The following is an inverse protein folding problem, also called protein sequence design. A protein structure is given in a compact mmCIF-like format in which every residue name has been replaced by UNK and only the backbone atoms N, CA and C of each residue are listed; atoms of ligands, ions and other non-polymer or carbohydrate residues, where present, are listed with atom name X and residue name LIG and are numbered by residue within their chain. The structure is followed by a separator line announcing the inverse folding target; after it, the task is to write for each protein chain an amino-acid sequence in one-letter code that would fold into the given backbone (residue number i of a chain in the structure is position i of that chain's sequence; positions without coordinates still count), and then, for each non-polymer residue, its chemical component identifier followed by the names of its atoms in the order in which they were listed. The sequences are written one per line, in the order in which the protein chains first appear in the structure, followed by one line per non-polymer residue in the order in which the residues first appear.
data_IF_491693020210
#
_entry.id   IF_491693020210
#
_cell.length_a   1.000
_cell.length_b   1.000
_cell.length_c   1.000
_cell.angle_alpha   90.00
_cell.angle_beta   90.00
_cell.angle_gamma   90.00
#
_symmetry.space_group_name_H-M   'P 1'
#
loop_
_entity.id
_entity.type
_entity.pdbx_description
1 polymer ?
#
# COMPACT_ATOMS: atom_id res chain seq x y z
N UNK A 1 3.03 -19.28 -2.24
CA UNK A 1 2.79 -17.53 -2.80
C UNK A 1 1.02 -17.21 -3.65
N UNK A 2 0.39 -18.14 -4.17
CA UNK A 2 -1.00 -18.52 -4.34
C UNK A 2 -1.73 -18.24 -3.66
N UNK A 3 -1.75 -19.00 -2.49
CA UNK A 3 -2.60 -18.68 -1.49
C UNK A 3 -2.65 -17.29 -1.17
N UNK A 4 -1.42 -16.51 -0.83
CA UNK A 4 -1.65 -15.56 -0.38
C UNK A 4 -2.33 -14.44 -1.33
N UNK A 5 -2.78 -14.21 -2.35
CA UNK A 5 -3.36 -13.45 -3.12
C UNK A 5 -4.51 -14.41 -3.43
N UNK A 6 -5.07 -15.07 -3.12
CA UNK A 6 -6.36 -15.59 -3.46
C UNK A 6 -7.08 -15.76 -2.05
N UNK A 7 -6.51 -15.29 -1.05
CA UNK A 7 -6.71 -14.91 0.31
C UNK A 7 -7.41 -13.81 0.56
N UNK A 8 -6.52 -12.64 -0.10
CA UNK A 8 -6.51 -11.51 -0.30
C UNK A 8 -8.24 -11.15 -1.17
N UNK A 9 -8.17 -11.78 -2.29
CA UNK A 9 -9.09 -11.85 -3.35
C UNK A 9 -10.64 -12.15 -2.39
N UNK A 10 -10.49 -13.35 -1.61
CA UNK A 10 -11.49 -13.83 -1.38
C UNK A 10 -11.83 -12.72 0.08
N UNK A 11 -11.22 -12.91 0.84
CA UNK A 11 -11.22 -11.76 2.07
C UNK A 11 -12.08 -10.66 1.50
N UNK A 12 -11.51 -9.89 0.42
CA UNK A 12 -11.58 -8.25 -0.40
C UNK A 12 -13.36 -8.87 -0.92
N UNK A 13 -13.37 -9.78 -1.12
CA UNK A 13 -14.99 -10.09 -1.52
C UNK A 13 -16.43 -10.48 -0.67
N UNK A 14 -15.63 -10.75 -0.05
CA UNK A 14 -16.27 -11.73 1.20
C UNK A 14 -17.00 -12.91 0.90
N UNK A 15 -16.39 -13.54 -0.16
CA UNK A 15 -16.65 -15.60 -0.91
C UNK A 15 -15.36 -16.21 -1.04
N UNK A 16 -15.86 -17.14 -1.41
CA UNK A 16 -14.74 -18.23 -1.97
C UNK A 16 -14.57 -17.97 -3.32
N UNK A 17 -13.33 -18.34 -4.29
CA UNK A 17 -13.55 -18.26 -5.48
C UNK A 17 -13.16 -19.89 -5.81
N UNK A 18 -13.32 -20.08 -6.80
CA UNK A 18 -13.12 -21.66 -7.62
C UNK A 18 -11.51 -22.11 -8.11
N UNK A 19 -10.68 -22.88 -8.31
CA UNK A 19 -9.58 -22.61 -8.73
C UNK A 19 -9.14 -22.31 -10.08
N UNK A 20 -10.36 -22.68 -11.04
CA UNK A 20 -10.34 -22.07 -12.36
C UNK A 20 -10.57 -20.44 -12.52
N UNK A 21 -11.32 -19.52 -11.52
CA UNK A 21 -11.41 -18.49 -11.49
C UNK A 21 -10.06 -18.19 -11.26
N UNK A 22 -9.25 -18.31 -9.87
CA UNK A 22 -8.06 -18.24 -9.27
C UNK A 22 -7.04 -18.27 -10.79
N UNK A 23 -6.89 -19.18 -11.31
CA UNK A 23 -6.27 -19.62 -12.50
C UNK A 23 -6.44 -18.09 -13.52
N UNK A 24 -8.00 -17.84 -13.59
CA UNK A 24 -7.97 -17.01 -14.60
C UNK A 24 -7.47 -15.85 -14.44
N UNK A 25 -7.67 -15.38 -13.26
CA UNK A 25 -6.95 -13.69 -12.26
C UNK A 25 -5.82 -13.74 -12.44
N UNK A 26 -5.25 -14.87 -12.03
CA UNK A 26 -3.31 -15.19 -12.04
C UNK A 26 -2.79 -14.70 -13.39
N UNK A 27 -3.42 -15.53 -14.63
CA UNK A 27 -2.90 -15.85 -15.50
C UNK A 27 -2.51 -14.07 -16.39
N UNK A 28 -2.91 -13.07 -15.67
CA UNK A 28 -3.14 -11.45 -15.87
C UNK A 28 -1.81 -11.34 -15.51
N UNK A 29 -1.10 -11.46 -14.19
CA UNK A 29 0.03 -11.11 -13.69
C UNK A 29 1.21 -11.76 -13.76
N UNK A 30 2.60 -10.67 -13.51
CA UNK A 30 3.68 -11.32 -13.66
C UNK A 30 4.36 -11.24 -12.32
N UNK A 31 5.11 -12.54 -11.96
CA UNK A 31 6.26 -12.02 -10.59
C UNK A 31 7.77 -11.64 -11.48
N UNK A 32 7.60 -10.85 -10.17
CA UNK A 32 8.64 -9.72 -10.69
C UNK A 32 9.00 -9.58 -9.31
N UNK A 33 10.77 -10.16 -9.26
CA UNK A 33 11.74 -9.94 -7.91
C UNK A 33 12.30 -8.71 -7.96
N UNK A 34 12.14 -7.93 -6.90
CA UNK A 34 13.34 -6.48 -6.24
C UNK A 34 14.49 -6.78 -5.50
N UNK A 35 15.23 -5.49 -5.81
CA UNK A 35 15.94 -5.22 -4.64
C UNK A 35 15.29 -4.18 -3.34
N UNK A 36 15.90 -4.43 -2.17
CA UNK A 36 15.88 -2.77 -1.76
C UNK A 36 16.13 -1.66 -2.34
N UNK A 37 15.44 -0.53 -1.70
CA UNK A 37 15.83 0.76 -2.74
C UNK A 37 15.18 0.84 -4.09
N UNK A 38 14.50 -0.28 -4.23
CA UNK A 38 13.82 -0.25 -6.30
C UNK A 38 13.07 0.42 -6.41
N UNK A 39 12.82 1.47 -7.06
CA UNK A 39 12.14 2.69 -7.46
C UNK A 39 11.39 1.92 -8.28
N UNK A 40 9.84 1.52 -8.09
CA UNK A 40 9.06 1.06 -8.88
C UNK A 40 7.69 2.29 -9.84
N UNK A 41 7.84 3.31 -9.43
CA UNK A 41 7.42 3.83 -10.31
C UNK A 41 7.86 5.91 -9.55
N UNK A 42 8.44 6.61 -10.64
CA UNK A 42 8.95 7.70 -10.29
C UNK A 42 7.67 8.92 -10.27
N UNK A 43 8.52 9.86 -9.17
CA UNK A 43 7.09 11.11 -9.07
C UNK A 43 7.61 11.77 -11.11
N UNK A 44 6.56 11.79 -11.32
CA UNK A 44 6.60 12.84 -13.14
C UNK A 44 6.43 12.14 -14.09
N UNK A 45 6.81 10.69 -13.62
CA UNK A 45 6.90 9.27 -14.37
C UNK A 45 5.60 8.84 -14.39
N UNK A 46 5.26 8.05 -15.48
CA UNK A 46 3.82 7.43 -15.80
C UNK A 46 3.59 5.70 -15.07
N UNK A 47 3.10 6.07 -14.15
CA UNK A 47 2.64 4.90 -13.51
C UNK A 47 1.98 3.34 -14.22
N UNK A 48 2.73 2.94 -14.81
CA UNK A 48 2.37 1.83 -15.92
C UNK A 48 1.75 -0.33 -15.21
N UNK A 49 1.90 -0.09 -13.85
CA UNK A 49 1.85 -0.88 -13.10
C UNK A 49 0.99 -1.08 -11.48
N UNK A 50 0.26 -1.62 -11.07
CA UNK A 50 -0.29 -2.09 -10.07
C UNK A 50 0.39 -3.31 -9.54
N UNK A 51 0.97 -3.69 -8.05
CA UNK A 51 1.30 -4.11 -7.49
C UNK A 51 0.93 -4.90 -6.44
N UNK A 52 1.19 -6.00 -6.45
CA UNK A 52 0.83 -6.90 -5.10
C UNK A 52 2.21 -7.70 -4.83
N UNK A 53 2.50 -7.22 -3.03
CA UNK A 53 3.56 -7.48 -2.47
C UNK A 53 2.90 -8.99 -1.82
N UNK A 54 4.30 -10.05 -2.28
CA UNK A 54 4.46 -11.22 -2.00
C UNK A 54 5.31 -11.87 -0.81
N UNK A 55 6.67 -10.79 -1.00
CA UNK A 55 7.51 -10.71 0.39
C UNK A 55 8.00 -9.31 -0.01
N UNK A 56 8.48 -8.88 1.26
CA UNK A 56 9.19 -7.60 1.41
C UNK A 56 7.79 -6.65 2.17
N UNK A 57 8.75 -5.59 1.63
CA UNK A 57 7.89 -3.93 1.72
C UNK A 57 8.38 -3.02 0.64
N UNK A 58 7.15 -2.13 0.87
CA UNK A 58 7.34 -0.75 -0.12
C UNK A 58 6.71 0.47 0.42
N UNK A 59 6.76 1.52 0.02
CA UNK A 59 6.26 2.80 0.05
C UNK A 59 5.89 3.68 -0.57
N UNK A 60 4.93 4.38 -0.83
CA UNK A 60 4.78 5.94 -1.45
C UNK A 60 4.81 6.89 -0.87
N UNK A 61 5.93 8.19 -1.67
CA UNK A 61 5.62 8.89 -0.91
C UNK A 61 5.83 10.27 -1.42
N UNK A 62 5.82 12.01 -0.85
CA UNK A 62 6.44 12.74 -1.94
C UNK A 62 7.50 13.98 -1.44
N UNK A 63 8.08 14.50 -2.17
CA UNK A 63 9.32 14.66 -1.80
C UNK A 63 9.09 16.54 -1.73
N UNK A 64 8.94 17.48 -0.16
CA UNK A 64 8.97 18.51 -0.74
C UNK A 64 9.90 19.08 -0.60
N UNK A 65 10.20 20.87 -0.97
CA UNK A 65 11.23 21.79 -1.05
C UNK A 65 11.81 21.62 -0.67
N UNK A 66 12.72 20.77 0.46
CA UNK A 66 13.24 20.45 1.69
C UNK A 66 14.11 19.00 1.41
N UNK A 67 13.92 18.48 0.30
CA UNK A 67 13.95 16.85 0.17
C UNK A 67 13.41 16.14 1.36
N UNK A 68 12.99 16.48 2.13
CA UNK A 68 12.08 15.29 3.42
C UNK A 68 11.36 14.40 2.18
N UNK A 69 11.06 12.97 2.57
CA UNK A 69 10.33 12.06 2.69
C UNK A 69 9.06 12.45 3.21
N UNK A 70 7.19 12.70 2.69
CA UNK A 70 6.22 12.82 3.26
C UNK A 70 5.78 11.06 2.67
N UNK A 71 5.70 10.31 3.76
CA UNK A 71 4.89 8.98 3.68
C UNK A 71 3.41 9.17 2.84
N UNK A 72 2.77 8.61 2.44
CA UNK A 72 1.32 8.43 1.87
C UNK A 72 1.07 7.24 1.67
N UNK A 73 1.76 5.70 1.99
CA UNK A 73 0.68 4.85 1.84
C UNK A 73 2.19 3.62 2.11
N UNK A 74 2.19 2.69 3.58
CA UNK A 74 3.08 1.31 3.43
C UNK A 74 2.19 0.12 2.68
N UNK A 75 3.03 -0.83 2.16
CA UNK A 75 2.20 -2.37 1.67
C UNK A 75 3.69 -3.38 2.05
N UNK A 76 3.07 -3.95 2.96
CA UNK A 76 3.81 -5.65 3.40
C UNK A 76 3.00 -6.16 2.54
N UNK A 77 3.44 -8.03 2.68
CA UNK A 77 2.72 -9.11 1.70
C UNK A 77 1.37 -9.01 2.28
N UNK A 78 0.63 -9.02 0.89
CA UNK A 78 -0.86 -9.19 0.84
C UNK A 78 -1.07 -7.99 0.57
N UNK A 79 -0.24 -6.76 0.52
CA UNK A 79 -1.38 -5.42 -0.01
C UNK A 79 -0.61 -5.13 -1.09
N UNK A 80 -1.69 -4.30 -1.86
CA UNK A 80 -1.69 -3.89 -2.93
C UNK A 80 -1.31 -2.09 -3.19
N UNK A 81 -0.18 -1.59 -4.27
CA UNK A 81 0.44 -0.27 -4.28
C UNK A 81 0.63 0.32 -5.43
N UNK A 82 0.22 0.98 -5.83
CA UNK A 82 0.03 1.34 -7.47
C UNK A 82 0.16 3.55 -6.86
N UNK A 83 0.47 4.21 -7.80
CA UNK A 83 -0.24 5.29 -7.72
C UNK A 83 -1.27 5.15 -8.65
N UNK A 84 -2.39 5.70 -8.16
CA UNK A 84 -3.71 5.61 -8.73
C UNK A 84 -3.60 6.74 -9.35
N UNK A 85 -3.55 7.45 -9.40
CA UNK A 85 -3.86 8.81 -9.98
C UNK A 85 -3.02 8.59 -11.52
N UNK A 86 -2.17 8.68 -11.03
CA UNK A 86 -1.12 7.89 -12.71
C UNK A 86 -1.92 7.06 -13.53
N UNK A 87 -1.78 6.16 -12.90
CA UNK A 87 -2.30 5.01 -12.71
C UNK A 87 -3.82 4.78 -13.74
N UNK A 88 -4.63 5.60 -13.45
CA UNK A 88 -6.28 5.58 -14.00
C UNK A 88 -5.89 6.58 -14.80
N UNK A 89 -5.62 7.77 -14.67
CA UNK A 89 -5.86 9.13 -15.98
C UNK A 89 -5.18 8.92 -16.74
N UNK A 90 -4.38 8.47 -16.32
CA UNK A 90 -2.94 8.41 -18.06
C UNK A 90 -1.77 9.25 -17.95
N UNK A 91 -2.03 10.22 -17.01
CA UNK A 91 -1.25 11.64 -16.42
C UNK A 91 0.29 11.21 -15.70
N UNK A 92 1.23 11.93 -15.59
CA UNK A 92 2.83 11.86 -14.83
C UNK A 92 2.21 11.59 -13.50
N UNK A 93 2.79 10.44 -12.51
CA UNK A 93 3.01 10.51 -11.32
C UNK A 93 3.14 11.52 -10.01
N UNK A 94 2.14 11.48 -9.43
CA UNK A 94 2.41 12.68 -7.98
C UNK A 94 3.42 12.79 -6.63
N UNK A 95 3.61 11.09 -7.00
CA UNK A 95 4.36 10.18 -6.16
C UNK A 95 5.43 9.18 -6.51
N UNK A 96 6.18 8.96 -5.98
CA UNK A 96 7.50 8.09 -6.07
C UNK A 96 6.98 6.77 -5.17
N UNK A 97 7.32 5.69 -5.53
CA UNK A 97 7.02 4.31 -4.98
C UNK A 97 8.52 3.81 -4.94
N UNK A 98 8.96 3.20 -3.29
CA UNK A 98 10.10 3.07 -3.65
C UNK A 98 10.12 1.48 -2.64
N UNK A 99 10.90 0.29 -2.73
CA UNK A 99 10.91 -0.92 -1.85
C UNK A 99 11.65 -0.38 -0.49
N UNK A 100 11.33 -0.88 0.82
CA UNK A 100 12.44 -0.98 1.76
C UNK A 100 13.03 -2.11 2.45
N UNK A 101 12.47 -3.25 1.53
CA UNK A 101 13.50 -4.74 1.21
C UNK A 101 13.11 -5.16 -0.04
N UNK A 102 14.14 -6.27 -0.13
CA UNK A 102 14.12 -7.35 -1.18
C UNK A 102 12.96 -7.81 -1.03
N UNK A 103 12.71 -8.49 -2.01
CA UNK A 103 11.46 -9.22 -2.21
C UNK A 103 10.90 -9.92 -3.79
N UNK A 104 9.77 -9.96 -3.43
CA UNK A 104 9.29 -10.43 -4.81
C UNK A 104 7.10 -9.67 -4.63
N UNK A 105 6.90 -9.53 -6.04
CA UNK A 105 5.90 -9.17 -6.17
C UNK A 105 5.08 -9.69 -7.53
N UNK A 106 3.68 -9.91 -7.55
CA UNK A 106 2.97 -10.16 -8.78
C UNK A 106 2.49 -8.50 -9.16
N UNK A 107 3.09 -8.44 -10.58
CA UNK A 107 3.02 -6.81 -11.18
C UNK A 107 1.29 -6.85 -12.56
N UNK A 108 0.73 -5.86 -12.60
CA UNK A 108 -0.43 -5.82 -13.19
C UNK A 108 -0.23 -4.53 -13.70
N UNK A 109 -0.47 -4.72 -15.51
CA UNK A 109 -0.14 -3.63 -16.03
C UNK A 109 -1.41 -3.09 -16.51
N UNK A 110 -2.04 -2.10 -17.38
CA UNK A 110 -3.23 -1.06 -17.07
C UNK A 110 -3.66 -2.30 -18.49
N UNK A 111 -3.51 -2.75 -19.14
CA UNK A 111 -4.21 -3.73 -20.09
C UNK A 111 -4.54 -4.57 -20.23
N UNK A 112 -3.90 -5.43 -18.86
CA UNK A 112 -4.36 -6.81 -17.93
C UNK A 112 -5.61 -6.49 -16.70
N UNK A 113 -5.10 -5.14 -16.72
CA UNK A 113 -6.49 -4.91 -15.57
C UNK A 113 -7.68 -4.68 -16.12
N UNK A 114 -8.12 -4.08 -17.51
CA UNK A 114 -9.13 -4.11 -18.16
C UNK A 114 -9.53 -5.30 -18.31
N UNK A 115 -8.22 -6.10 -18.98
CA UNK A 115 -9.16 -7.43 -19.61
C UNK A 115 -9.67 -8.14 -17.89
N UNK A 116 -8.82 -7.97 -17.07
CA UNK A 116 -9.30 -8.89 -15.69
C UNK A 116 -10.83 -8.25 -15.95
N UNK A 117 -11.16 -7.27 -15.21
CA UNK A 117 -12.37 -6.58 -14.80
C UNK A 117 -13.61 -6.68 -16.17
N UNK A 118 -13.20 -6.89 -17.02
CA UNK A 118 -14.01 -7.01 -18.64
C UNK A 118 -14.61 -8.93 -18.65
N UNK A 119 -13.66 -9.51 -18.12
CA UNK A 119 -13.27 -11.05 -18.17
C UNK A 119 -14.53 -11.64 -17.15
N UNK A 120 -14.61 -10.75 -16.15
CA UNK A 120 -15.67 -11.56 -15.23
C UNK A 120 -15.89 -10.60 -14.04
N UNK A 121 -17.45 -10.46 -13.55
CA UNK A 121 -17.81 -9.49 -13.18
C UNK A 121 -16.89 -9.84 -11.35
N UNK A 122 -17.38 -10.69 -11.19
CA UNK A 122 -16.30 -11.03 -9.80
C UNK A 122 -15.01 -10.27 -9.59
N UNK A 123 -14.34 -10.11 -10.75
CA UNK A 123 -13.12 -9.60 -10.71
C UNK A 123 -13.23 -7.96 -10.42
N UNK A 124 -14.38 -7.49 -11.46
CA UNK A 124 -14.38 -5.88 -11.61
C UNK A 124 -14.49 -5.79 -10.13
N UNK A 125 -15.78 -6.30 -9.50
CA UNK A 125 -16.03 -6.31 -7.93
C UNK A 125 -15.04 -6.09 -6.81
N UNK A 126 -14.08 -7.36 -7.05
CA UNK A 126 -12.88 -6.99 -6.29
C UNK A 126 -12.16 -5.84 -6.45
N UNK A 127 -11.52 -5.34 -7.39
CA UNK A 127 -11.41 -3.94 -7.93
C UNK A 127 -11.40 -2.79 -7.24
N UNK A 128 -13.28 -3.06 -7.36
CA UNK A 128 -14.15 -1.87 -7.10
C UNK A 128 -13.95 -2.01 -5.46
N UNK A 129 -14.00 -2.77 -4.34
CA UNK A 129 -14.37 -2.98 -3.21
C UNK A 129 -12.68 -2.42 -2.97
N UNK A 130 -11.61 -2.85 -3.66
CA UNK A 130 -9.93 -2.79 -3.04
C UNK A 130 -9.99 -1.36 -3.04
N UNK A 131 -10.46 -0.53 -3.86
CA UNK A 131 -10.16 0.74 -4.40
C UNK A 131 -11.01 1.83 -3.49
N UNK A 132 -12.16 1.18 -3.53
CA UNK A 132 -13.59 2.02 -2.07
C UNK A 132 -12.68 1.96 -0.93
N UNK A 133 -11.97 0.63 -0.45
CA UNK A 133 -11.09 0.23 1.01
C UNK A 133 -10.40 1.35 0.70
N UNK A 134 -9.04 1.51 -0.28
CA UNK A 134 -7.94 2.88 0.26
C UNK A 134 -8.79 3.85 -0.35
N UNK A 135 -10.01 4.64 -0.70
CA UNK A 135 -10.40 5.36 -0.65
C UNK A 135 -10.94 5.83 0.83
N UNK A 136 -11.73 5.04 1.31
CA UNK A 136 -11.92 4.84 2.90
C UNK A 136 -11.05 5.30 3.50
N UNK A 137 -9.78 4.14 3.94
CA UNK A 137 -8.66 4.73 4.40
C UNK A 137 -8.05 5.99 3.96
N UNK A 138 -8.08 6.91 2.97
CA UNK A 138 -7.55 7.68 2.98
C UNK A 138 -8.44 8.97 3.91
N UNK A 139 -9.65 9.09 3.61
CA UNK A 139 -10.54 9.41 4.15
C UNK A 139 -10.61 9.42 5.69
N UNK A 140 -10.21 8.59 6.21
CA UNK A 140 -10.14 8.37 7.72
C UNK A 140 -9.04 9.07 7.88
N UNK A 141 -8.01 8.96 7.68
CA UNK A 141 -6.53 8.91 7.90
C UNK A 141 -6.80 10.75 7.90
N UNK A 142 -7.29 11.26 6.73
CA UNK A 142 -7.13 12.77 6.53
C UNK A 142 -8.23 13.22 7.60
N UNK A 143 -9.43 13.04 7.61
CA UNK A 143 -10.12 13.33 9.44
C UNK A 143 -9.26 13.25 10.36
N UNK A 144 -8.64 12.20 10.93
CA UNK A 144 -7.84 11.83 12.33
C UNK A 144 -6.50 12.59 12.32
N UNK A 145 -6.06 13.40 11.12
CA UNK A 145 -4.93 14.42 11.01
C UNK A 145 -4.92 15.82 11.34
N UNK A 146 -6.61 15.60 11.46
CA UNK A 146 -7.20 16.65 11.41
C UNK A 146 -7.69 17.39 12.85
N UNK A 147 -8.39 16.32 13.28
CA UNK A 147 -9.08 16.20 14.73
C UNK A 147 -8.16 15.30 15.74
N UNK A 148 -7.48 14.69 15.78
CA UNK A 148 -6.86 13.81 16.92
C UNK A 148 -5.39 14.45 17.19
N UNK A 149 -4.99 14.25 18.27
CA UNK A 149 -3.76 14.82 18.62
C UNK A 149 -2.76 13.81 18.10
N UNK A 150 -1.19 13.69 18.60
CA UNK A 150 0.30 12.37 18.00
C UNK A 150 0.09 11.12 18.75
N UNK A 151 -0.58 11.45 19.87
CA UNK A 151 -0.66 10.34 20.73
C UNK A 151 -1.64 9.42 20.18
N UNK A 152 -2.95 9.56 20.24
CA UNK A 152 -4.18 9.19 19.53
C UNK A 152 -3.76 8.93 18.41
N UNK A 153 -3.88 9.24 17.62
CA UNK A 153 -2.93 8.63 16.02
C UNK A 153 -2.03 7.70 16.29
N UNK A 154 -0.75 7.57 16.63
CA UNK A 154 -0.19 6.53 17.00
C UNK A 154 -0.11 5.57 17.78
N UNK A 155 -0.91 5.53 18.48
CA UNK A 155 -1.76 4.34 19.28
C UNK A 155 -2.59 3.41 18.72
N UNK A 156 -3.34 4.19 18.05
CA UNK A 156 -4.39 3.88 16.74
C UNK A 156 -3.65 2.78 15.74
N UNK A 157 -2.56 3.39 15.39
CA UNK A 157 -2.03 2.60 14.46
C UNK A 157 -0.92 1.72 14.93
N UNK A 158 -0.41 1.59 15.98
CA UNK A 158 0.23 0.57 16.40
C UNK A 158 -0.69 -0.40 16.74
N UNK A 159 -1.80 -0.05 17.20
CA UNK A 159 -2.71 -1.33 17.20
C UNK A 159 -2.98 -1.81 16.13
N UNK A 160 -3.61 -1.17 15.11
CA UNK A 160 -4.13 -1.72 13.93
C UNK A 160 -3.10 -2.70 13.13
N UNK A 161 -2.05 -1.91 13.33
CA UNK A 161 -0.79 -2.17 12.12
C UNK A 161 0.63 -2.64 13.03
N UNK A 162 0.30 -3.42 13.87
CA UNK A 162 1.89 -3.74 14.41
C UNK A 162 3.15 -4.62 13.67
N UNK A 163 2.67 -5.03 12.78
CA UNK A 163 3.53 -5.47 11.69
C UNK A 163 4.11 -3.91 10.80
N UNK A 164 3.37 -2.92 10.92
CA UNK A 164 4.11 -2.23 10.11
C UNK A 164 5.41 -1.24 11.24
N UNK A 165 4.74 -1.49 12.50
CA UNK A 165 5.31 -1.00 13.77
C UNK A 165 7.12 -1.05 13.96
N UNK A 166 7.25 -3.05 13.01
CA UNK A 166 8.21 -4.06 13.36
C UNK A 166 8.97 -3.00 12.16
N UNK A 167 8.62 -3.25 10.94
CA UNK A 167 9.48 -3.02 9.53
C UNK A 167 9.50 -2.01 9.29
N UNK A 168 8.74 -0.64 9.20
CA UNK A 168 8.85 0.24 8.72
C UNK A 168 9.99 1.36 9.59
N UNK A 169 10.50 1.99 8.81
CA UNK A 169 11.47 3.27 9.43
C UNK A 169 10.98 4.06 10.32
N UNK A 170 11.00 4.15 11.81
CA UNK A 170 10.09 5.40 12.52
C UNK A 170 9.54 6.59 11.38
N UNK A 171 10.57 7.01 11.20
CA UNK A 171 10.93 8.65 10.79
C UNK A 171 9.61 8.57 9.30
N UNK A 172 9.81 7.39 8.80
CA UNK A 172 8.11 7.15 7.63
C UNK A 172 7.05 7.11 8.11
N UNK A 173 7.34 6.10 9.42
CA UNK A 173 5.64 5.84 10.29
C UNK A 173 5.11 7.63 10.68
N UNK A 174 6.65 7.76 11.11
CA UNK A 174 6.17 9.45 12.09
C UNK A 174 5.57 10.65 10.87
N UNK A 175 5.93 10.72 9.52
CA UNK A 175 6.12 11.24 8.20
C UNK A 175 3.95 11.22 7.86
N UNK A 176 4.15 9.64 8.00
CA UNK A 176 3.04 9.18 7.38
C UNK A 176 1.39 9.24 8.39
N UNK A 177 1.50 9.54 9.74
CA UNK A 177 1.07 10.03 10.75
C UNK A 177 1.06 11.68 10.93
N UNK A 178 1.34 12.38 10.21
CA UNK A 178 2.01 14.02 10.69
C UNK A 178 2.44 14.42 11.92
N UNK A 179 3.55 13.67 11.94
CA UNK A 179 4.06 13.50 13.98
C UNK A 179 5.48 13.74 13.24
N UNK A 180 6.00 15.41 13.83
CA UNK A 180 7.44 15.38 14.24
C UNK A 180 8.37 14.11 14.59
N UNK A 181 9.22 13.44 14.00
CA UNK A 181 10.28 12.44 14.39
C UNK A 181 10.36 12.41 15.72
N UNK A 182 10.64 13.44 16.43
CA UNK A 182 10.96 13.86 17.62
C UNK A 182 9.89 13.43 18.43
N UNK A 183 8.75 14.52 18.62
CA UNK A 183 7.61 13.68 18.93
C UNK A 183 7.31 12.54 19.35
N UNK A 184 7.74 11.87 17.67
CA UNK A 184 7.15 10.54 18.25
C UNK A 184 8.04 10.01 18.98
N UNK A 185 9.30 9.66 18.98
CA UNK A 185 10.31 9.39 19.81
C UNK A 185 10.31 8.93 21.54
N UNK A 186 9.34 10.96 21.72
CA UNK A 186 8.27 11.08 23.20
C UNK A 186 7.72 10.47 23.38
N UNK A 187 6.46 10.03 22.20
CA UNK A 187 5.47 9.34 22.60
C UNK A 187 5.76 7.68 22.49
N UNK A 188 6.49 7.19 22.67
CA UNK A 188 7.18 5.84 22.01
C UNK A 188 7.37 5.62 23.67
N UNK A 189 8.80 6.34 24.12
CA UNK A 189 9.22 6.37 25.71
C UNK A 189 8.22 6.32 26.59
N UNK A 190 7.19 7.03 26.46
CA UNK A 190 6.14 7.47 27.77
C UNK A 190 5.41 6.02 28.10
N UNK A 191 4.77 5.25 25.97
CA UNK A 191 4.08 4.18 25.94
C UNK A 191 4.96 2.90 26.62
N UNK A 192 5.79 2.45 26.31
CA UNK A 192 7.00 1.66 26.99
C UNK A 192 6.98 1.70 28.56
N UNK A 193 7.48 2.96 29.04
CA UNK A 193 7.04 2.64 30.79
C UNK A 193 5.96 3.11 31.13
N UNK A 194 4.85 2.41 30.53
CA UNK A 194 3.73 2.56 31.18
C UNK A 194 3.28 0.46 31.29
N UNK A 195 4.09 -0.17 30.72
CA UNK A 195 3.80 -1.46 30.88
C UNK A 195 5.04 -1.81 32.18
#
# INVERSE_FOLDING_TARGET
MEDLLRQNIQRTIGQQITDAQFEQFSSFLFLKSFDKKTILCEEGEHCKYVYFLLKGSAFSYLVNEYGDKHALQFALEGYWITDHYSFFSGKPGIYTIETLEAGQMLVLNRENFERICDSNHLFERFFRILIQNAFIGLQYRLAKTNSEDAEHRYAEFSNLYPAFIQRIPQYLIASYLGIKPQSLSRIRKEQAGKK
#
